data_IF_990545218909
#
_entry.id   IF_990545218909
#
_cell.length_a   1.000
_cell.length_b   1.000
_cell.length_c   1.000
_cell.angle_alpha   90.00
_cell.angle_beta   90.00
_cell.angle_gamma   90.00
#
_symmetry.space_group_name_H-M   'P 1'
#
loop_
_entity.id
_entity.type
_entity.pdbx_description
1 polymer ?
#
# COMPACT_ATOMS: atom_id res chain seq x y z
N UNK A 1 -22.95 5.30 20.42
CA UNK A 1 -22.61 6.27 19.91
C UNK A 1 -21.37 6.83 20.78
N UNK A 2 -20.07 6.65 20.65
CA UNK A 2 -19.06 7.01 21.38
C UNK A 2 -18.70 8.37 20.70
N UNK A 3 -18.89 9.50 20.82
CA UNK A 3 -18.60 10.83 20.90
C UNK A 3 -17.25 11.55 20.39
N UNK A 4 -16.34 10.53 21.57
CA UNK A 4 -15.51 10.87 22.02
C UNK A 4 -14.78 10.39 21.16
N UNK A 5 -13.63 11.01 20.10
CA UNK A 5 -12.70 10.72 19.53
C UNK A 5 -11.41 10.45 20.73
N UNK A 6 -11.05 9.21 20.64
CA UNK A 6 -10.53 8.52 21.61
C UNK A 6 -8.86 9.13 20.64
N UNK A 7 -8.42 10.46 21.48
CA UNK A 7 -7.36 10.71 21.29
C UNK A 7 -6.00 10.25 22.43
N UNK A 8 -5.60 9.51 22.09
CA UNK A 8 -4.33 9.23 22.30
C UNK A 8 -3.25 9.40 21.12
N UNK A 9 -2.08 10.08 21.23
CA UNK A 9 -1.11 10.17 20.36
C UNK A 9 -0.72 9.28 19.45
N UNK A 10 -1.26 8.94 18.52
CA UNK A 10 -0.50 8.12 17.29
C UNK A 10 -1.29 9.50 15.57
N UNK A 11 -1.42 10.52 15.37
CA UNK A 11 -1.82 11.10 14.51
C UNK A 11 -0.19 12.28 14.22
N UNK A 12 0.28 11.31 13.49
CA UNK A 12 1.87 11.49 12.86
C UNK A 12 1.96 11.04 11.17
N UNK A 13 1.04 10.21 10.75
CA UNK A 13 0.88 10.30 9.37
C UNK A 13 -0.59 9.93 8.91
N UNK A 14 -0.79 11.54 8.10
CA UNK A 14 -2.23 11.57 7.14
C UNK A 14 -1.27 10.56 5.97
N UNK A 15 -1.63 9.92 5.49
CA UNK A 15 -1.40 8.87 4.79
C UNK A 15 -2.24 8.92 2.68
N UNK A 16 -1.77 8.75 1.81
CA UNK A 16 -1.92 8.97 0.69
C UNK A 16 -1.69 8.03 -0.42
N UNK A 17 -2.61 7.78 -1.00
CA UNK A 17 -2.44 7.08 -2.55
C UNK A 17 -2.64 7.57 -3.74
N UNK A 18 -2.55 7.10 -4.71
CA UNK A 18 -2.79 7.36 -6.76
C UNK A 18 -3.70 5.97 -6.73
N UNK A 19 -4.90 7.06 -7.52
CA UNK A 19 -5.72 5.93 -8.21
C UNK A 19 -6.08 6.72 -9.69
N UNK A 20 -6.09 5.68 -10.60
CA UNK A 20 -6.37 6.55 -11.90
C UNK A 20 -7.87 5.94 -12.40
N UNK A 21 -8.59 7.19 -13.44
CA UNK A 21 -9.84 6.50 -13.66
C UNK A 21 -9.69 6.37 -15.09
N UNK A 22 -10.63 6.26 -16.22
CA UNK A 22 -10.77 5.10 -16.74
C UNK A 22 -10.27 6.47 -18.49
N UNK A 23 -10.62 7.77 -17.39
CA UNK A 23 -9.99 8.52 -19.07
C UNK A 23 -8.32 8.76 -18.26
N UNK A 24 -7.96 8.50 -17.71
CA UNK A 24 -6.32 8.33 -17.18
C UNK A 24 -5.80 9.62 -16.33
N UNK A 25 -6.85 10.13 -15.91
CA UNK A 25 -6.49 11.17 -14.59
C UNK A 25 -6.74 10.29 -13.23
N UNK A 26 -5.23 11.39 -12.69
CA UNK A 26 -4.89 10.82 -11.62
C UNK A 26 -5.34 11.12 -10.65
N UNK A 27 -5.86 10.94 -9.16
CA UNK A 27 -6.71 11.35 -7.92
C UNK A 27 -5.83 11.12 -7.33
N UNK A 28 -5.80 11.86 -5.70
CA UNK A 28 -4.77 11.13 -4.88
C UNK A 28 -5.96 11.11 -3.97
N UNK A 29 -5.80 10.18 -3.27
CA UNK A 29 -6.56 10.01 -1.88
C UNK A 29 -5.98 9.52 -0.47
N UNK A 30 -6.45 11.05 -0.01
CA UNK A 30 -6.02 10.94 1.40
C UNK A 30 -6.76 10.51 2.45
N UNK A 31 -6.27 9.37 3.23
CA UNK A 31 -6.67 8.80 4.21
C UNK A 31 -6.51 9.00 5.85
N UNK A 32 -7.62 8.96 6.78
CA UNK A 32 -7.67 9.08 7.74
C UNK A 32 -7.58 8.00 8.79
N UNK A 33 -6.32 6.64 9.02
CA UNK A 33 -6.11 5.50 9.99
C UNK A 33 -7.81 4.25 9.39
N UNK A 34 -8.67 4.39 9.21
CA UNK A 34 -9.56 3.53 9.54
C UNK A 34 -10.80 3.19 7.74
N UNK A 35 -10.20 3.89 6.48
CA UNK A 35 -10.89 3.98 5.42
C UNK A 35 -9.77 2.91 4.80
N UNK A 36 -10.58 2.54 3.62
CA UNK A 36 -10.19 1.12 2.68
C UNK A 36 -9.07 1.97 2.06
N UNK A 37 -7.90 0.63 2.32
CA UNK A 37 -6.58 0.74 1.62
C UNK A 37 -6.54 -0.10 0.75
N UNK A 38 -6.03 0.07 -0.60
CA UNK A 38 -5.47 -1.13 -1.39
C UNK A 38 -4.34 -1.91 -1.02
N UNK A 39 -4.22 -3.06 -0.96
CA UNK A 39 -2.87 -3.74 -0.68
C UNK A 39 -2.03 -3.81 -1.54
N UNK A 40 -2.62 -2.90 -2.92
CA UNK A 40 -1.27 -2.73 -3.57
C UNK A 40 -0.80 -1.35 -3.46
N UNK A 41 -1.38 -0.45 -2.23
CA UNK A 41 -0.81 0.73 -2.27
C UNK A 41 0.20 0.80 -1.08
N UNK A 42 1.74 0.91 -1.42
CA UNK A 42 2.91 1.80 -0.73
C UNK A 42 2.84 2.84 0.18
N UNK A 43 3.28 2.31 1.71
CA UNK A 43 3.88 3.47 2.52
C UNK A 43 2.80 4.35 2.75
N UNK A 44 2.85 4.89 4.25
CA UNK A 44 2.45 5.74 5.01
C UNK A 44 2.84 7.48 4.20
N UNK A 45 2.42 7.89 3.00
CA UNK A 45 3.14 9.08 2.90
C UNK A 45 1.92 10.52 3.09
N UNK A 46 2.52 10.99 3.12
CA UNK A 46 1.47 12.60 3.32
C UNK A 46 1.44 12.88 1.38
N UNK A 47 0.18 13.72 1.21
CA UNK A 47 -0.24 14.37 0.40
C UNK A 47 0.93 15.12 -0.52
N UNK A 48 1.67 15.92 0.80
CA UNK A 48 3.02 16.62 0.08
C UNK A 48 3.73 16.20 -0.63
N UNK A 49 4.30 14.79 -0.03
CA UNK A 49 5.24 14.05 -0.92
C UNK A 49 4.74 13.15 -2.04
N UNK A 50 3.56 12.52 -2.33
CA UNK A 50 2.75 11.87 -3.06
C UNK A 50 2.61 13.35 -4.44
N UNK A 51 2.21 14.45 -4.11
CA UNK A 51 1.77 15.27 -5.36
C UNK A 51 3.25 15.47 -6.52
N UNK A 52 4.69 15.16 -5.98
CA UNK A 52 5.48 15.65 -6.58
C UNK A 52 6.05 14.21 -6.56
N UNK A 53 5.57 12.65 -6.14
CA UNK A 53 6.06 11.34 -6.36
C UNK A 53 6.10 10.67 -5.31
N UNK A 54 6.98 9.27 -5.05
CA UNK A 54 6.97 9.11 -4.00
C UNK A 54 8.67 9.35 -3.13
N UNK A 55 8.33 10.05 -1.72
CA UNK A 55 9.45 10.59 -1.14
C UNK A 55 10.71 11.50 -2.28
N UNK A 56 10.55 13.10 -2.06
CA UNK A 56 11.47 13.79 -2.37
C UNK A 56 13.01 13.55 -2.18
N UNK A 57 13.15 12.69 -1.42
CA UNK A 57 14.75 12.08 -0.54
C UNK A 57 15.50 10.85 -1.51
N UNK A 58 14.15 9.69 -1.76
CA UNK A 58 14.49 8.69 -2.06
C UNK A 58 13.78 7.98 -3.30
N UNK A 59 13.31 8.60 -3.97
CA UNK A 59 11.93 7.92 -4.89
C UNK A 59 11.41 8.63 -6.48
N UNK A 60 11.00 8.05 -7.31
CA UNK A 60 10.48 8.37 -8.42
C UNK A 60 9.76 9.52 -8.87
N UNK A 61 10.09 10.55 -9.67
CA UNK A 61 9.25 11.85 -9.78
C UNK A 61 8.46 11.68 -10.91
N UNK A 62 7.27 12.70 -10.21
CA UNK A 62 6.01 13.11 -11.34
C UNK A 62 6.24 14.11 -12.14
N UNK A 63 6.51 13.93 -13.31
CA UNK A 63 6.79 15.02 -14.20
C UNK A 63 5.36 16.10 -14.68
N UNK A 64 5.72 16.95 -14.13
CA UNK A 64 4.38 17.74 -13.95
C UNK A 64 4.69 19.07 -14.83
N UNK A 65 3.53 19.19 -16.23
CA UNK A 65 3.73 20.36 -16.78
C UNK A 65 3.86 21.60 -16.28
N UNK A 66 4.30 22.48 -17.27
CA UNK A 66 4.31 24.13 -16.70
C UNK A 66 3.00 24.27 -16.32
N UNK A 67 1.78 23.86 -17.13
CA UNK A 67 0.11 24.67 -16.10
C UNK A 67 0.00 23.92 -15.21
N UNK A 68 0.66 22.96 -14.96
CA UNK A 68 -0.02 22.15 -13.42
C UNK A 68 1.12 22.37 -12.21
N UNK A 69 1.97 22.85 -12.70
CA UNK A 69 2.97 23.39 -11.64
C UNK A 69 1.91 24.73 -11.11
N UNK A 70 1.47 25.92 -12.68
CA UNK A 70 1.10 26.94 -12.05
C UNK A 70 -0.08 26.66 -11.01
N UNK A 71 -0.61 25.23 -11.17
CA UNK A 71 -2.18 25.56 -10.52
C UNK A 71 -1.78 25.46 -9.02
N UNK A 72 -0.43 24.36 -8.75
CA UNK A 72 0.08 24.22 -7.22
C UNK A 72 0.97 25.42 -6.31
N UNK A 73 1.50 26.36 -7.82
CA UNK A 73 1.77 28.00 -7.65
C UNK A 73 0.65 28.66 -6.78
N UNK A 74 -0.47 28.77 -7.84
CA UNK A 74 -1.92 29.32 -7.20
C UNK A 74 -1.95 29.39 -5.76
N UNK A 75 -1.65 28.09 -5.17
CA UNK A 75 -1.93 28.05 -3.46
C UNK A 75 -0.65 28.36 -2.56
N UNK A 76 0.21 28.92 -3.24
CA UNK A 76 1.84 29.30 -2.36
C UNK A 76 1.87 30.61 -2.69
N UNK A 77 1.93 31.18 -1.29
CA UNK A 77 2.33 32.76 -1.09
C UNK A 77 3.50 32.74 -1.62
N UNK A 78 4.03 34.00 -2.34
CA UNK A 78 5.25 34.61 -2.00
C UNK A 78 5.61 35.02 -1.01
N UNK A 79 6.66 34.62 -0.40
CA UNK A 79 7.45 35.27 0.84
C UNK A 79 8.39 36.26 0.74
N UNK A 80 8.78 37.16 1.88
CA UNK A 80 10.25 37.79 2.06
C UNK A 80 11.07 36.41 2.54
N UNK A 81 12.37 36.90 2.63
CA UNK A 81 13.18 36.23 2.38
C UNK A 81 13.36 35.81 4.21
N UNK A 82 13.12 37.09 5.30
CA UNK A 82 13.32 36.71 6.76
C UNK A 82 11.92 35.76 7.07
N UNK A 83 10.84 35.71 5.96
CA UNK A 83 9.76 34.77 6.91
C UNK A 83 9.79 33.65 6.01
N UNK A 84 10.76 33.49 4.83
CA UNK A 84 10.68 31.86 4.46
C UNK A 84 10.99 30.90 5.51
N UNK A 85 10.12 29.78 5.76
CA UNK A 85 10.56 28.67 5.74
C UNK A 85 12.11 27.84 5.23
N UNK A 86 13.18 27.97 5.76
CA UNK A 86 14.16 27.91 4.77
C UNK A 86 14.06 26.17 5.20
N UNK A 87 13.77 25.48 6.05
CA UNK A 87 13.94 24.34 6.16
C UNK A 87 13.42 23.44 5.32
N UNK A 88 11.97 24.10 4.67
CA UNK A 88 11.32 23.66 3.22
C UNK A 88 10.64 24.47 2.57
N UNK A 89 11.32 25.12 1.62
CA UNK A 89 11.10 25.83 0.75
C UNK A 89 10.46 25.54 -0.60
N UNK A 90 10.05 26.69 -1.38
CA UNK A 90 10.41 26.51 -2.72
C UNK A 90 10.83 27.54 -3.30
N UNK A 91 12.17 27.36 -4.27
CA UNK A 91 12.92 28.32 -4.98
C UNK A 91 12.47 28.64 -6.11
N UNK A 92 12.44 30.33 -6.80
CA UNK A 92 12.43 30.67 -7.95
C UNK A 92 14.00 30.76 -8.16
N UNK A 93 14.91 30.41 -9.11
CA UNK A 93 15.99 30.26 -9.47
C UNK A 93 16.49 31.40 -10.70
N UNK A 94 17.53 32.06 -10.67
CA UNK A 94 18.09 32.93 -12.35
C UNK A 94 18.23 31.40 -13.23
N UNK A 95 17.77 31.15 -14.35
CA UNK A 95 18.11 29.83 -14.80
C UNK A 95 19.77 30.20 -15.66
N UNK A 96 20.10 31.42 -15.67
CA UNK A 96 21.22 31.64 -16.64
C UNK A 96 22.36 31.45 -15.37
N UNK A 97 22.16 31.12 -13.89
CA UNK A 97 23.06 30.75 -12.79
C UNK A 97 22.82 29.63 -12.32
N UNK A 98 21.57 28.26 -12.89
CA UNK A 98 21.53 27.31 -12.60
C UNK A 98 22.51 26.40 -11.64
N UNK A 99 23.67 26.76 -12.69
CA UNK A 99 25.23 25.72 -12.25
C UNK A 99 25.55 26.63 -11.15
N UNK A 100 25.42 27.70 -11.01
CA UNK A 100 26.23 28.29 -9.64
C UNK A 100 25.11 28.07 -8.68
N UNK A 101 23.79 28.39 -8.72
CA UNK A 101 23.26 27.42 -7.75
C UNK A 101 22.94 26.32 -7.17
N UNK A 102 23.73 24.83 -8.19
CA UNK A 102 23.55 23.64 -7.95
C UNK A 102 24.81 23.60 -6.82
N UNK A 103 26.10 23.82 -7.63
CA UNK A 103 27.34 24.32 -7.07
C UNK A 103 27.67 24.42 -5.63
N UNK A 104 26.75 25.53 -5.05
CA UNK A 104 26.56 26.46 -4.18
C UNK A 104 26.23 25.07 -2.80
N UNK A 105 24.78 24.91 -3.52
CA UNK A 105 23.84 23.82 -3.00
C UNK A 105 24.59 22.31 -2.39
N UNK A 106 25.39 22.21 -3.56
CA UNK A 106 25.95 20.85 -2.85
C UNK A 106 27.16 20.82 -1.99
N UNK A 107 28.07 21.97 -2.49
CA UNK A 107 28.76 22.24 -1.71
C UNK A 107 28.44 22.65 0.45
N UNK A 108 27.49 23.18 -0.19
CA UNK A 108 26.84 23.80 0.98
C UNK A 108 26.12 22.60 2.38
N UNK A 109 25.95 21.01 1.19
CA UNK A 109 25.37 20.21 1.69
C UNK A 109 24.12 19.91 2.22
N UNK A 110 23.37 20.78 1.42
CA UNK A 110 21.69 20.93 1.72
C UNK A 110 20.72 19.29 2.08
N UNK A 111 20.46 19.09 2.62
CA UNK A 111 19.52 17.78 2.55
C UNK A 111 18.72 17.57 1.33
N UNK A 112 17.65 18.36 0.68
CA UNK A 112 17.17 17.93 -0.27
C UNK A 112 17.27 19.48 -1.41
N UNK A 113 17.48 18.81 -2.55
CA UNK A 113 17.42 19.79 -3.89
C UNK A 113 16.85 18.96 -5.00
N UNK A 114 15.77 19.14 -4.96
CA UNK A 114 14.90 19.00 -6.05
C UNK A 114 14.47 19.54 -7.51
N UNK A 115 14.43 19.47 -8.11
CA UNK A 115 13.89 20.28 -9.44
C UNK A 115 12.43 20.18 -9.69
N UNK A 116 11.65 20.92 -9.24
CA UNK A 116 10.45 20.99 -9.82
C UNK A 116 9.86 21.13 -11.29
N UNK A 117 10.44 22.09 -11.95
CA UNK A 117 10.30 22.63 -13.31
C UNK A 117 11.75 23.66 -13.80
N UNK A 118 13.15 22.71 -14.61
CA UNK A 118 13.71 23.35 -15.44
C UNK A 118 14.20 24.40 -15.98
N UNK A 119 12.49 24.74 -16.72
CA UNK A 119 12.45 25.50 -17.88
C UNK A 119 12.01 27.15 -16.97
N UNK A 120 11.05 26.85 -15.64
CA UNK A 120 11.02 27.99 -14.70
C UNK A 120 12.08 28.34 -13.81
N UNK A 121 13.19 27.24 -13.69
CA UNK A 121 14.33 27.40 -12.79
C UNK A 121 13.47 27.10 -11.33
N UNK A 122 12.00 26.31 -11.13
CA UNK A 122 11.43 26.46 -9.97
C UNK A 122 12.30 24.43 -9.25
N UNK A 123 12.62 25.00 -7.81
CA UNK A 123 13.14 24.29 -6.98
C UNK A 123 12.71 24.35 -5.85
N UNK A 124 12.28 22.80 -5.10
CA UNK A 124 12.08 22.58 -3.66
C UNK A 124 13.99 22.00 -2.96
N UNK A 125 13.78 22.95 -1.71
CA UNK A 125 15.05 23.00 -1.07
C UNK A 125 14.70 22.93 0.73
N UNK A 126 15.74 22.05 1.05
CA UNK A 126 15.53 21.78 2.16
C UNK A 126 16.98 22.26 2.93
N UNK A 127 17.21 23.70 3.04
CA UNK A 127 18.28 23.72 3.77
C UNK A 127 18.81 23.38 5.40
N UNK A 128 17.89 22.50 5.97
CA UNK A 128 18.53 21.74 7.01
C UNK A 128 20.31 21.13 6.82
N UNK A 129 20.73 20.95 7.55
CA UNK A 129 22.27 20.12 7.32
C UNK A 129 22.28 19.26 8.67
N UNK A 130 22.83 18.29 8.81
CA UNK A 130 23.05 17.29 9.74
C UNK A 130 24.48 17.69 10.09
N UNK A 131 24.85 18.13 11.43
CA UNK A 131 26.07 18.60 11.69
C UNK A 131 26.49 18.14 13.15
N UNK A 132 27.64 16.86 13.40
CA UNK A 132 27.82 16.61 14.68
C UNK A 132 26.25 15.91 15.43
N UNK A 133 25.50 14.80 14.33
CA UNK A 133 24.63 14.57 14.67
C UNK A 133 23.22 15.40 15.12
N UNK A 134 23.26 16.57 14.60
CA UNK A 134 21.96 17.67 15.36
C UNK A 134 21.57 18.02 13.87
N UNK A 135 20.50 18.64 13.67
CA UNK A 135 19.68 18.79 12.71
C UNK A 135 20.24 21.08 12.48
N UNK A 136 20.42 21.55 11.69
CA UNK A 136 20.92 22.60 12.02
C UNK A 136 20.39 23.44 10.64
N UNK A 137 19.98 24.73 10.38
CA UNK A 137 19.85 25.63 8.76
C UNK A 137 20.65 25.81 8.60
N UNK A 138 20.94 25.97 7.42
CA UNK A 138 22.33 26.70 6.81
C UNK A 138 22.00 27.82 6.19
N UNK A 139 21.09 29.12 6.82
CA UNK A 139 20.75 30.47 6.66
C UNK A 139 21.58 31.11 5.80
N UNK A 140 23.12 31.08 6.24
CA UNK A 140 23.90 31.29 5.54
C UNK A 140 24.47 31.60 4.05
N UNK A 141 23.91 30.60 3.65
CA UNK A 141 23.84 29.54 2.44
C UNK A 141 23.26 30.16 1.71
N UNK A 142 21.86 29.98 2.08
CA UNK A 142 20.49 30.51 1.40
C UNK A 142 20.34 32.36 1.09
N UNK A 143 20.74 32.66 2.19
CA UNK A 143 21.06 34.47 2.09
C UNK A 143 21.98 34.87 0.89
N UNK A 144 23.33 34.13 1.16
CA UNK A 144 24.02 34.20 -0.27
C UNK A 144 23.34 33.76 -1.41
N UNK A 145 22.87 32.95 -1.52
CA UNK A 145 22.12 32.76 -2.73
C UNK A 145 21.39 33.90 -3.47
N UNK A 146 20.71 34.15 -2.56
CA UNK A 146 19.56 35.66 -2.42
C UNK A 146 20.33 36.65 -2.89
N UNK A 147 21.58 36.89 -2.07
CA UNK A 147 21.88 38.22 -2.41
C UNK A 147 22.93 38.24 -4.04
N UNK A 148 23.36 36.75 -3.88
CA UNK A 148 24.14 36.49 -5.17
C UNK A 148 23.10 36.81 -6.22
N UNK A 149 21.86 36.91 -6.38
CA UNK A 149 21.04 37.00 -7.08
C UNK A 149 21.06 35.27 -8.02
N UNK A 150 20.99 34.22 -7.22
CA UNK A 150 20.79 32.74 -7.71
C UNK A 150 19.36 32.38 -7.67
N UNK A 151 18.97 32.68 -6.68
CA UNK A 151 17.20 32.91 -5.52
C UNK A 151 16.58 34.02 -6.08
N UNK A 152 16.02 34.25 -7.21
CA UNK A 152 14.88 35.10 -7.47
C UNK A 152 13.69 35.76 -6.69
N UNK A 153 13.21 34.03 -6.02
CA UNK A 153 11.80 34.58 -5.19
C UNK A 153 11.69 33.12 -4.34
N UNK A 154 11.14 33.44 -3.37
CA UNK A 154 10.60 32.65 -2.43
C UNK A 154 8.98 31.79 -2.52
N UNK A 155 9.03 30.86 -2.66
CA UNK A 155 7.09 30.24 -1.64
C UNK A 155 7.44 29.81 -0.84
N UNK A 156 6.17 30.12 0.19
CA UNK A 156 5.70 29.40 1.08
C UNK A 156 5.33 28.08 0.63
N UNK A 157 6.33 26.46 1.61
CA UNK A 157 5.81 25.33 1.29
C UNK A 157 4.16 25.38 2.07
N UNK A 158 3.18 24.92 1.66
CA UNK A 158 2.41 24.51 2.41
C UNK A 158 1.94 23.25 2.19
N UNK A 159 2.22 22.17 3.61
CA UNK A 159 1.87 20.43 3.79
C UNK A 159 0.52 20.01 3.20
N UNK A 160 -0.08 20.98 2.13
CA UNK A 160 -1.46 20.50 1.80
C UNK A 160 -2.23 19.42 2.68
N UNK A 161 -2.75 20.25 4.24
CA UNK A 161 -3.19 19.84 4.87
C UNK A 161 -5.09 19.24 4.55
N UNK A 162 -5.61 18.23 4.84
CA UNK A 162 -7.19 17.65 4.90
C UNK A 162 -7.26 17.01 6.24
N UNK A 163 -8.24 17.58 6.92
CA UNK A 163 -9.35 17.05 8.11
C UNK A 163 -10.54 16.64 7.70
N UNK A 164 -11.16 15.64 8.40
CA UNK A 164 -12.53 15.48 8.41
C UNK A 164 -12.89 15.69 9.50
N UNK A 165 -14.08 16.42 9.76
CA UNK A 165 -15.30 16.78 11.05
C UNK A 165 -16.07 16.10 10.94
N UNK A 166 -17.00 16.35 12.62
CA UNK A 166 -18.61 15.54 11.99
C UNK A 166 -19.09 16.37 12.43
N UNK A 167 -20.16 17.27 11.31
CA UNK A 167 -21.08 18.51 11.51
C UNK A 167 -22.41 18.07 11.70
N UNK A 168 -23.51 18.10 12.23
CA UNK A 168 -24.56 18.17 12.28
C UNK A 168 -25.30 16.56 11.29
N UNK A 169 -24.79 16.08 11.68
CA UNK A 169 -24.94 14.61 11.38
C UNK A 169 -24.19 14.13 9.97
N UNK A 170 -23.21 14.79 9.66
CA UNK A 170 -22.51 14.09 7.99
C UNK A 170 -20.97 14.54 8.96
N UNK A 171 -20.00 14.50 7.58
CA UNK A 171 -18.62 14.61 7.42
C UNK A 171 -18.53 15.73 6.60
N UNK A 172 -17.59 16.64 6.87
CA UNK A 172 -17.81 17.96 6.14
C UNK A 172 -15.80 17.86 6.20
N UNK A 173 -15.29 18.54 5.01
CA UNK A 173 -13.58 18.42 5.00
C UNK A 173 -12.89 20.04 5.13
N UNK A 174 -12.16 19.94 6.17
CA UNK A 174 -11.22 21.04 5.56
C UNK A 174 -10.14 21.06 5.08
N UNK A 175 -10.15 21.64 4.50
CA UNK A 175 -8.43 21.93 3.48
C UNK A 175 -7.82 22.96 3.35
N UNK A 176 -6.87 22.92 3.25
CA UNK A 176 -5.72 24.28 2.86
C UNK A 176 -5.45 24.73 1.76
N UNK A 177 -5.37 24.12 0.53
CA UNK A 177 -5.42 24.12 -1.05
C UNK A 177 -7.32 24.55 -2.03
N UNK A 178 -6.64 25.70 -2.24
CA UNK A 178 -8.17 25.48 -3.43
C UNK A 178 -8.02 24.42 -4.27
N UNK A 179 -7.43 24.30 -5.12
CA UNK A 179 -6.93 22.99 -6.41
C UNK A 179 -5.73 22.88 -6.50
N UNK A 180 -5.82 21.22 -6.37
CA UNK A 180 -4.56 20.94 -7.05
C UNK A 180 -4.36 20.28 -8.63
N UNK A 181 -3.40 20.17 -9.12
CA UNK A 181 -3.93 19.52 -10.57
C UNK A 181 -3.49 18.10 -10.78
N UNK A 182 -4.22 17.17 -9.16
CA UNK A 182 -4.78 15.70 -9.09
C UNK A 182 -6.07 16.29 -8.72
N UNK A 183 -7.12 15.35 -9.09
CA UNK A 183 -8.17 14.94 -8.31
C UNK A 183 -7.73 14.74 -6.39
N UNK A 184 -8.36 15.38 -5.98
CA UNK A 184 -8.22 15.26 -4.36
C UNK A 184 -9.49 14.31 -4.22
N UNK A 185 -9.34 13.46 -3.39
CA UNK A 185 -10.42 12.41 -2.27
C UNK A 185 -10.11 13.02 -0.91
N UNK A 186 -11.02 13.35 -0.13
CA UNK A 186 -11.12 12.70 1.81
C UNK A 186 -11.34 11.73 1.72
N UNK A 187 -10.93 10.76 2.34
CA UNK A 187 -11.42 9.53 3.02
C UNK A 187 -11.66 9.90 4.50
N UNK A 188 -13.33 9.96 4.75
CA UNK A 188 -13.86 9.98 5.86
C UNK A 188 -12.87 8.78 7.00
N UNK A 189 -13.03 9.55 8.26
CA UNK A 189 -13.01 8.57 9.04
C UNK A 189 -13.24 7.10 9.53
N UNK A 190 -14.22 7.32 8.96
CA UNK A 190 -15.55 6.04 9.11
C UNK A 190 -15.78 5.53 8.24
N UNK A 191 -15.71 4.13 7.67
CA UNK A 191 -15.84 3.35 6.52
C UNK A 191 -17.39 3.13 5.99
N UNK A 192 -17.98 3.79 6.81
CA UNK A 192 -19.70 3.77 6.40
C UNK A 192 -19.19 4.83 5.50
N UNK A 193 -18.82 6.22 5.03
CA UNK A 193 -18.93 6.99 4.13
C UNK A 193 -18.00 6.81 3.16
N UNK A 194 -18.65 7.31 2.28
CA UNK A 194 -17.46 7.35 0.96
C UNK A 194 -16.69 9.01 0.90
N UNK A 195 -15.51 8.59 0.69
CA UNK A 195 -14.51 9.18 0.06
C UNK A 195 -14.85 10.28 -0.66
N UNK A 196 -14.76 11.81 -0.54
CA UNK A 196 -15.40 13.10 -1.06
C UNK A 196 -14.16 13.72 -2.19
N UNK A 197 -14.62 14.05 -3.33
CA UNK A 197 -14.04 14.90 -4.32
C UNK A 197 -14.05 16.18 -3.71
N UNK A 198 -12.93 16.58 -3.18
CA UNK A 198 -12.40 17.93 -2.69
C UNK A 198 -11.95 19.40 -3.69
N UNK A 199 -11.61 18.98 -5.22
CA UNK A 199 -11.45 19.83 -6.07
C UNK A 199 -11.34 19.02 -7.40
N UNK A 200 -11.43 20.43 -8.75
CA UNK A 200 -11.12 19.33 -9.82
C UNK A 200 -9.93 20.28 -10.91
N UNK A 201 -9.73 19.95 -10.95
CA UNK A 201 -8.13 20.08 -11.52
C UNK A 201 -8.46 20.57 -12.82
N UNK A 202 -7.84 21.73 -13.25
CA UNK A 202 -8.07 22.26 -14.68
C UNK A 202 -7.32 21.85 -15.62
N UNK A 203 -6.05 21.04 -15.22
CA UNK A 203 -5.29 20.01 -16.07
C UNK A 203 -4.73 19.19 -15.22
N UNK A 204 -5.65 17.91 -15.25
CA UNK A 204 -5.68 16.78 -14.58
C UNK A 204 -4.00 16.04 -15.06
N UNK A 205 -3.30 16.15 -13.73
CA UNK A 205 -2.21 14.87 -14.03
C UNK A 205 -2.57 13.70 -14.64
N UNK A 206 -2.28 12.91 -15.74
CA UNK A 206 -2.14 11.67 -16.53
C UNK A 206 -1.37 10.65 -15.86
N UNK A 207 -1.92 9.47 -15.94
CA UNK A 207 -1.46 8.29 -15.55
C UNK A 207 -0.02 8.18 -16.29
N UNK A 208 -0.18 8.63 -17.87
CA UNK A 208 1.20 8.64 -18.70
C UNK A 208 2.14 9.80 -18.37
N UNK A 209 2.21 10.01 -17.20
CA UNK A 209 3.30 11.21 -16.41
C UNK A 209 4.22 9.93 -15.68
N UNK A 210 3.29 9.11 -15.05
CA UNK A 210 4.55 8.15 -14.23
C UNK A 210 5.30 7.47 -14.88
N UNK A 211 6.36 6.82 -13.85
CA UNK A 211 7.24 5.93 -14.23
C UNK A 211 6.51 5.22 -14.47
N UNK A 212 6.70 3.82 -15.27
CA UNK A 212 6.32 2.17 -15.70
C UNK A 212 6.19 1.28 -14.07
N UNK A 213 7.30 2.01 -13.03
CA UNK A 213 7.32 1.23 -11.70
C UNK A 213 5.84 2.15 -10.63
N UNK A 214 5.84 3.11 -10.62
CA UNK A 214 4.94 3.68 -10.28
C UNK A 214 3.31 3.24 -10.62
N UNK A 215 3.03 3.72 -12.06
CA UNK A 215 2.36 3.42 -12.63
C UNK A 215 1.40 1.88 -12.64
N UNK A 216 2.09 1.08 -12.34
CA UNK A 216 1.78 -0.37 -11.92
C UNK A 216 1.19 -0.57 -10.70
N UNK A 217 1.23 0.54 -9.60
CA UNK A 217 0.72 0.31 -8.16
C UNK A 217 -0.60 1.64 -8.39
N UNK A 218 -1.20 2.29 -9.54
CA UNK A 218 -2.16 3.07 -9.34
C UNK A 218 -3.17 2.42 -9.94
N UNK A 219 -3.94 1.86 -9.10
CA UNK A 219 -5.62 1.02 -9.26
C UNK A 219 -6.05 1.75 -10.82
N UNK A 220 -6.83 1.69 -11.42
CA UNK A 220 -7.36 2.24 -13.06
C UNK A 220 -9.15 1.63 -12.59
N UNK A 221 -9.64 2.45 -12.36
CA UNK A 221 -11.17 2.31 -11.94
C UNK A 221 -12.12 2.46 -12.85
N UNK A 222 -12.99 1.97 -13.65
CA UNK A 222 -13.96 2.02 -14.48
C UNK A 222 -15.03 3.07 -13.68
N UNK A 223 -14.34 3.99 -13.83
CA UNK A 223 -15.33 5.36 -13.11
C UNK A 223 -14.21 6.76 -13.61
N UNK A 224 -15.12 7.45 -13.74
CA UNK A 224 -14.36 9.14 -14.50
C UNK A 224 -14.57 10.12 -13.00
N UNK A 225 -13.30 10.49 -12.46
CA UNK A 225 -13.37 11.33 -11.26
C UNK A 225 -14.40 12.84 -11.98
N UNK A 226 -14.15 13.47 -12.93
CA UNK A 226 -14.78 14.15 -13.49
C UNK A 226 -16.49 14.52 -13.13
N UNK A 227 -17.06 12.85 -13.27
CA UNK A 227 -18.38 12.82 -12.98
C UNK A 227 -19.03 12.45 -11.44
N UNK A 228 -17.78 11.69 -10.69
CA UNK A 228 -17.77 11.02 -9.66
C UNK A 228 -17.81 11.71 -8.49
N UNK A 229 -18.59 12.32 -8.09
CA UNK A 229 -18.35 13.29 -6.53
C UNK A 229 -17.38 12.16 -5.38
N UNK A 230 -17.96 11.26 -5.03
CA UNK A 230 -18.61 10.21 -4.36
C UNK A 230 -17.41 8.92 -4.76
N UNK A 231 -17.17 8.14 -4.54
CA UNK A 231 -16.68 6.66 -4.60
C UNK A 231 -15.97 5.69 -3.71
N UNK A 232 -16.57 3.98 -3.88
CA UNK A 232 -15.58 2.88 -2.70
C UNK A 232 -14.84 2.12 -3.75
N UNK A 233 -13.41 2.18 -3.11
CA UNK A 233 -12.51 2.22 -3.88
C UNK A 233 -12.50 0.50 -3.88
N UNK A 234 -13.03 0.31 -2.84
CA UNK A 234 -12.54 -1.33 -2.29
C UNK A 234 -13.90 -2.13 -3.55
N UNK A 235 -14.69 -1.70 -4.33
CA UNK A 235 -15.34 -2.18 -5.47
C UNK A 235 -14.75 -2.98 -6.58
N UNK A 236 -13.16 -2.34 -6.71
CA UNK A 236 -12.54 -3.12 -7.44
C UNK A 236 -11.17 -3.18 -7.57
N UNK A 237 -10.81 -3.13 -6.00
CA UNK A 237 -9.28 -3.51 -5.47
C UNK A 237 -9.43 -3.76 -4.27
N UNK A 238 -8.97 -5.41 -3.84
CA UNK A 238 -9.03 -5.84 -2.31
C UNK A 238 -8.00 -4.89 -1.78
N UNK A 239 -9.24 -4.07 -0.30
CA UNK A 239 -8.54 -3.25 0.34
C UNK A 239 -8.53 -4.08 1.85
N UNK A 240 -7.71 -3.21 2.50
CA UNK A 240 -7.56 -3.41 3.83
C UNK A 240 -8.75 -3.00 4.45
N UNK A 241 -9.45 -2.88 5.76
CA UNK A 241 -10.13 -2.29 6.40
C UNK A 241 -10.10 -2.27 7.97
N UNK A 242 -10.44 -1.10 8.67
CA UNK A 242 -10.64 -0.94 10.07
C UNK A 242 -12.15 -1.07 10.40
N UNK A 243 -13.08 -1.81 9.75
CA UNK A 243 -14.42 -2.14 9.76
C UNK A 243 -15.19 -3.13 10.50
N UNK A 244 -16.22 -2.59 11.36
CA UNK A 244 -17.17 -3.70 12.50
C UNK A 244 -17.93 -4.94 12.23
N UNK A 245 -18.55 -5.41 10.29
CA UNK A 245 -19.46 -6.25 10.38
C UNK A 245 -17.84 -6.99 8.70
N UNK A 246 -17.84 -8.22 9.59
CA UNK A 246 -16.76 -8.75 8.44
C UNK A 246 -17.64 -10.24 8.56
N UNK A 247 -17.89 -10.99 7.35
CA UNK A 247 -18.25 -12.53 7.07
C UNK A 247 -17.01 -13.14 6.68
N UNK A 248 -16.82 -14.38 7.35
CA UNK A 248 -15.98 -15.28 6.17
C UNK A 248 -17.32 -16.55 5.41
N UNK A 249 -16.79 -16.09 3.96
CA UNK A 249 -17.78 -17.03 3.62
C UNK A 249 -16.83 -17.73 2.24
N UNK A 250 -16.48 -19.05 1.92
CA UNK A 250 -15.82 -20.08 1.49
C UNK A 250 -14.39 -19.52 0.88
N UNK A 251 -14.09 -19.47 2.74
CA UNK A 251 -12.50 -19.52 3.31
C UNK A 251 -11.98 -18.04 2.33
N UNK A 252 -13.10 -17.05 1.98
CA UNK A 252 -12.56 -15.38 1.89
C UNK A 252 -13.76 -14.69 2.61
N UNK A 253 -12.39 -13.57 2.84
CA UNK A 253 -13.20 -12.53 4.45
C UNK A 253 -13.66 -11.45 3.47
N UNK A 254 -14.68 -11.38 3.85
CA UNK A 254 -15.67 -10.41 2.86
C UNK A 254 -16.25 -9.03 4.12
N UNK A 255 -16.34 -7.87 4.04
CA UNK A 255 -17.05 -6.64 4.68
C UNK A 255 -17.81 -6.00 4.23
N UNK A 256 -18.90 -5.30 4.93
CA UNK A 256 -20.05 -4.71 4.34
C UNK A 256 -19.43 -3.54 4.61
N UNK A 257 -19.50 -3.06 3.13
CA UNK A 257 -19.29 -1.46 3.23
C UNK A 257 -20.36 -1.29 2.20
N UNK A 258 -20.54 -0.22 2.15
CA UNK A 258 -21.21 1.03 0.60
C UNK A 258 -20.43 1.37 -0.34
N UNK A 259 -21.11 1.03 -1.23
CA UNK A 259 -20.94 1.20 -2.40
C UNK A 259 -20.90 2.47 -3.18
N UNK A 260 -20.49 3.27 -4.27
CA UNK A 260 -20.42 4.29 -4.92
C UNK A 260 -21.68 4.72 -5.71
N UNK A 261 -22.56 3.47 -5.28
CA UNK A 261 -24.10 4.21 -5.85
C UNK A 261 -24.95 4.12 -4.57
N UNK A 262 -24.17 3.94 -3.53
CA UNK A 262 -24.78 4.84 -2.05
C UNK A 262 -25.25 3.17 -1.74
N UNK A 263 -25.73 1.69 -2.04
CA UNK A 263 -26.34 0.42 -1.57
C UNK A 263 -24.71 0.28 -1.07
N UNK A 264 -25.56 -0.84 0.04
CA UNK A 264 -24.29 -1.80 0.70
C UNK A 264 -24.23 -3.21 -0.41
N UNK A 265 -23.15 -3.40 -0.31
CA UNK A 265 -22.66 -5.04 -0.37
C UNK A 265 -21.45 -5.56 0.72
N UNK A 266 -21.03 -6.74 0.63
CA UNK A 266 -20.12 -7.52 1.18
C UNK A 266 -18.84 -7.43 -0.11
N UNK A 267 -18.18 -6.89 0.29
CA UNK A 267 -17.01 -6.59 -0.68
C UNK A 267 -15.42 -7.54 0.16
N UNK A 268 -15.01 -8.10 -1.18
CA UNK A 268 -13.99 -9.08 -1.06
C UNK A 268 -12.67 -8.50 0.01
N UNK A 269 -11.98 -8.54 1.20
CA UNK A 269 -11.04 -7.75 1.59
C UNK A 269 -10.16 -8.76 1.89
N UNK A 270 -9.99 -10.19 2.09
CA UNK A 270 -8.53 -11.21 1.69
C UNK A 270 -9.10 -12.89 1.06
N UNK A 271 -8.13 -13.02 0.56
CA UNK A 271 -8.73 -14.34 -0.32
C UNK A 271 -8.27 -16.04 0.37
N UNK A 272 -7.56 -14.78 2.00
CA UNK A 272 -7.34 -16.57 3.19
C UNK A 272 -7.50 -16.59 4.42
N UNK A 273 -8.95 -16.02 4.21
CA UNK A 273 -9.46 -15.63 5.49
C UNK A 273 -9.06 -16.84 6.45
N UNK A 274 -8.91 -17.37 7.62
CA UNK A 274 -8.45 -17.75 8.82
C UNK A 274 -9.47 -18.53 9.59
N UNK A 275 -9.82 -19.49 7.98
CA UNK A 275 -10.78 -20.84 8.51
C UNK A 275 -9.88 -22.08 10.05
N UNK A 276 -9.41 -21.57 10.46
CA UNK A 276 -7.74 -22.67 11.20
C UNK A 276 -8.76 -23.81 11.56
N UNK A 277 -9.77 -24.20 11.86
CA UNK A 277 -10.43 -25.32 13.01
C UNK A 277 -10.27 -26.03 11.54
N UNK A 278 -10.13 -25.76 10.76
CA UNK A 278 -10.51 -27.25 9.75
C UNK A 278 -9.41 -27.47 8.66
N UNK A 279 -8.34 -27.41 9.49
CA UNK A 279 -6.98 -27.48 8.94
C UNK A 279 -5.94 -27.51 10.42
N UNK A 280 -6.25 -27.08 11.36
CA UNK A 280 -5.61 -27.62 12.52
C UNK A 280 -4.84 -28.57 13.14
N UNK A 281 -3.65 -28.93 12.82
CA UNK A 281 -2.77 -29.72 13.33
C UNK A 281 -3.22 -30.68 14.73
N UNK A 282 -3.66 -29.82 15.42
CA UNK A 282 -3.77 -30.28 17.37
C UNK A 282 -4.87 -30.14 17.48
N UNK A 283 -6.09 -30.06 16.53
CA UNK A 283 -7.44 -30.08 16.90
C UNK A 283 -7.65 -30.51 18.11
N UNK A 284 -7.67 -32.09 18.07
CA UNK A 284 -7.94 -32.78 19.25
C UNK A 284 -6.72 -32.37 20.54
N UNK A 285 -5.70 -32.07 20.38
CA UNK A 285 -4.98 -31.94 21.55
C UNK A 285 -5.15 -30.80 22.35
N UNK A 286 -5.50 -29.58 21.58
CA UNK A 286 -6.07 -28.42 22.02
C UNK A 286 -7.82 -28.22 22.46
N UNK A 287 -8.34 -29.01 21.94
CA UNK A 287 -9.74 -29.61 22.35
C UNK A 287 -10.39 -27.75 21.76
N UNK A 288 -10.35 -27.43 20.68
CA UNK A 288 -10.92 -26.74 20.20
C UNK A 288 -12.45 -26.26 19.95
N UNK A 289 -13.22 -25.85 20.74
CA UNK A 289 -14.78 -25.92 20.22
C UNK A 289 -14.80 -24.93 19.79
N UNK A 290 -14.21 -23.35 19.71
CA UNK A 290 -14.02 -22.43 18.40
C UNK A 290 -12.45 -21.75 19.00
N UNK A 291 -12.28 -21.80 17.61
CA UNK A 291 -10.93 -21.05 17.79
C UNK A 291 -10.98 -19.52 17.81
N UNK A 292 -12.36 -18.81 18.03
CA UNK A 292 -12.79 -17.38 18.01
C UNK A 292 -12.45 -16.39 18.44
N UNK A 293 -12.01 -16.54 19.95
CA UNK A 293 -12.34 -15.67 20.95
C UNK A 293 -11.40 -15.75 22.14
N UNK A 294 -10.09 -15.38 20.66
CA UNK A 294 -8.97 -14.52 21.74
C UNK A 294 -7.84 -15.59 22.35
N UNK A 295 -6.71 -15.15 22.18
CA UNK A 295 -5.40 -16.25 22.83
C UNK A 295 -5.29 -17.59 22.78
N UNK A 296 -4.52 -18.07 21.64
CA UNK A 296 -3.61 -19.31 21.75
C UNK A 296 -2.26 -19.67 21.02
N UNK A 297 -2.78 -19.30 18.87
CA UNK A 297 -2.27 -19.84 18.46
C UNK A 297 -1.78 -18.48 17.65
N UNK A 298 -0.86 -18.58 17.15
CA UNK A 298 -0.32 -17.50 16.41
C UNK A 298 -0.37 -17.87 14.70
N UNK A 299 -0.96 -16.48 14.45
CA UNK A 299 -1.40 -16.31 13.11
C UNK A 299 0.19 -16.24 12.24
N UNK A 300 0.04 -16.89 11.41
CA UNK A 300 1.33 -16.69 10.46
C UNK A 300 1.07 -15.54 9.43
N UNK A 301 1.77 -15.12 9.01
CA UNK A 301 1.70 -13.64 7.67
C UNK A 301 0.97 -14.59 6.66
N UNK A 302 0.05 -13.57 6.09
CA UNK A 302 -0.02 -13.93 4.65
C UNK A 302 -0.51 -12.68 4.02
N UNK A 303 -0.15 -12.31 2.33
CA UNK A 303 -0.27 -11.29 1.97
C UNK A 303 -0.46 -11.58 1.01
N UNK A 304 -1.40 -10.47 0.26
CA UNK A 304 -2.59 -10.40 -1.17
C UNK A 304 -2.44 -9.46 -2.04
N UNK A 305 -2.00 -9.52 -3.31
CA UNK A 305 -1.61 -8.15 -4.47
C UNK A 305 -3.00 -8.14 -5.19
N UNK A 306 -3.88 -9.48 -5.56
CA UNK A 306 -4.50 -9.37 -6.78
C UNK A 306 -5.52 -10.34 -6.32
N UNK A 307 -6.79 -9.99 -6.54
CA UNK A 307 -8.31 -11.26 -6.47
C UNK A 307 -8.00 -12.61 -7.39
N UNK A 308 -7.16 -12.71 -8.46
CA UNK A 308 -6.49 -13.90 -9.11
C UNK A 308 -5.38 -14.08 -9.22
N UNK A 309 -4.63 -14.30 -8.22
CA UNK A 309 -3.67 -14.21 -8.05
C UNK A 309 -2.92 -15.90 -9.36
N UNK A 310 -1.39 -15.59 -10.00
CA UNK A 310 -1.33 -16.60 -11.08
C UNK A 310 0.29 -17.20 -10.25
N UNK A 311 0.67 -16.52 -9.04
CA UNK A 311 2.22 -16.59 -8.47
C UNK A 311 1.49 -17.15 -6.95
N UNK A 312 1.74 -18.10 -6.43
CA UNK A 312 1.47 -18.13 -5.16
C UNK A 312 3.54 -18.12 -4.62
N UNK A 313 3.58 -17.47 -3.41
CA UNK A 313 4.70 -18.15 -3.21
C UNK A 313 4.43 -18.17 -1.59
N UNK A 314 5.08 -19.44 -1.10
CA UNK A 314 4.99 -20.23 0.31
C UNK A 314 6.00 -19.83 0.73
N UNK A 315 5.83 -19.02 1.88
CA UNK A 315 7.11 -18.86 3.02
C UNK A 315 7.05 -19.81 4.42
N UNK A 316 7.74 -19.34 5.04
CA UNK A 316 8.33 -20.26 5.70
C UNK A 316 7.42 -19.30 6.88
N UNK A 317 6.70 -20.10 8.27
CA UNK A 317 6.38 -19.26 9.18
C UNK A 317 6.92 -18.98 10.76
N UNK A 318 8.93 -18.95 10.07
CA UNK A 318 9.37 -18.14 11.09
C UNK A 318 10.39 -17.01 10.14
N UNK A 319 10.04 -16.98 8.65
CA UNK A 319 10.19 -15.81 8.28
C UNK A 319 9.46 -14.77 8.53
N UNK A 320 10.87 -13.40 8.63
CA UNK A 320 10.07 -12.08 9.19
C UNK A 320 10.27 -11.69 7.34
N UNK A 321 9.07 -11.38 6.82
CA UNK A 321 8.88 -10.94 5.32
C UNK A 321 8.97 -9.43 6.06
N UNK A 322 10.10 -8.83 5.83
CA UNK A 322 9.67 -7.44 5.95
C UNK A 322 9.08 -6.81 4.59
N UNK A 323 7.82 -6.19 5.04
CA UNK A 323 6.85 -5.63 4.03
C UNK A 323 7.61 -4.66 2.88
N UNK A 324 8.67 -4.01 3.59
CA UNK A 324 9.29 -2.80 2.91
C UNK A 324 10.43 -3.18 1.68
N UNK A 325 11.05 -4.12 2.09
CA UNK A 325 12.08 -4.90 1.47
C UNK A 325 12.20 -5.83 0.51
N UNK A 326 10.35 -6.24 0.46
CA UNK A 326 10.37 -7.53 -0.17
C UNK A 326 8.81 -6.92 -1.22
N UNK A 327 8.45 -6.62 -1.13
CA UNK A 327 7.31 -6.35 -1.62
C UNK A 327 7.65 -4.89 -3.17
N UNK A 328 8.23 -5.91 -3.93
CA UNK A 328 8.97 -5.02 -5.25
C UNK A 328 7.78 -4.66 -5.90
N UNK A 329 8.07 -3.81 -6.87
CA UNK A 329 6.57 -3.24 -7.59
C UNK A 329 6.72 -4.07 -9.15
N UNK A 330 7.07 -5.00 -9.27
CA UNK A 330 7.20 -5.88 -10.08
C UNK A 330 5.96 -6.82 -10.57
N UNK A 331 6.17 -7.40 -11.66
CA UNK A 331 4.84 -8.75 -11.65
C UNK A 331 4.67 -9.42 -11.22
N UNK A 332 5.79 -10.01 -10.54
CA UNK A 332 6.15 -11.27 -9.76
C UNK A 332 5.14 -10.69 -8.70
N UNK A 333 5.28 -9.95 -8.04
CA UNK A 333 4.50 -9.48 -6.76
C UNK A 333 3.17 -8.86 -6.71
N UNK A 334 2.92 -8.11 -7.69
CA UNK A 334 1.61 -7.82 -8.14
C UNK A 334 0.76 -9.05 -8.58
N UNK A 335 1.35 -10.02 -9.29
CA UNK A 335 0.36 -11.04 -9.61
C UNK A 335 0.61 -12.35 -8.36
N UNK A 336 0.98 -11.99 -6.87
CA UNK A 336 1.47 -13.00 -6.12
C UNK A 336 -0.07 -12.58 -4.99
N UNK A 337 0.04 -14.19 -4.98
CA UNK A 337 -0.65 -14.83 -2.82
C UNK A 337 0.58 -14.75 -2.44
N UNK A 338 0.59 -14.85 -1.36
CA UNK A 338 2.36 -15.06 0.15
C UNK A 338 1.00 -15.57 0.85
N UNK A 339 1.69 -17.40 0.99
CA UNK A 339 0.80 -18.14 2.14
C UNK A 339 1.95 -18.58 3.07
N UNK A 340 2.25 -18.75 4.58
CA UNK A 340 2.88 -19.50 5.07
C UNK A 340 2.54 -20.79 4.37
N UNK A 341 3.38 -22.11 4.50
CA UNK A 341 2.57 -23.48 4.24
C UNK A 341 2.25 -23.67 5.82
N UNK A 342 1.81 -22.80 6.77
CA UNK A 342 0.97 -23.09 8.11
C UNK A 342 0.08 -22.10 7.93
N UNK A 343 -0.92 -21.84 8.16
CA UNK A 343 -2.05 -20.70 8.26
C UNK A 343 -1.84 -20.00 9.89
N UNK A 344 -1.75 -20.94 10.59
CA UNK A 344 -1.19 -20.79 12.34
C UNK A 344 -0.27 -21.69 13.17
N UNK A 345 0.55 -21.36 13.76
CA UNK A 345 1.24 -22.21 14.79
C UNK A 345 0.69 -22.40 16.22
N UNK A 346 0.24 -23.87 16.11
CA UNK A 346 -0.53 -24.34 17.58
C UNK A 346 0.40 -23.58 18.56
N UNK A 347 0.26 -22.68 19.47
CA UNK A 347 0.25 -23.57 21.18
C UNK A 347 -0.22 -22.89 22.05
N UNK A 348 -0.50 -23.62 23.05
CA UNK A 348 -1.12 -23.41 24.48
C UNK A 348 -0.30 -22.38 25.20
N UNK A 349 -1.51 -20.88 25.76
CA UNK A 349 -1.13 -20.07 25.95
C UNK A 349 0.12 -19.53 26.55
N UNK A 350 0.97 -18.70 25.54
CA UNK A 350 1.93 -17.04 26.09
C UNK A 350 1.83 -16.15 25.19
N UNK A 351 1.45 -15.18 25.57
CA UNK A 351 1.93 -13.98 24.74
C UNK A 351 2.21 -13.86 23.72
N UNK A 352 1.56 -12.94 22.74
CA UNK A 352 1.40 -12.20 21.38
C UNK A 352 3.34 -11.42 21.18
N UNK A 353 4.08 -12.10 21.33
CA UNK A 353 5.67 -11.83 21.27
C UNK A 353 6.45 -12.89 19.96
N UNK A 354 6.07 -12.30 18.69
CA UNK A 354 6.46 -12.97 17.83
C UNK A 354 8.10 -13.58 17.50
N UNK A 355 8.63 -12.47 18.39
CA UNK A 355 10.21 -12.73 18.90
C UNK A 355 10.33 -13.98 19.60
N UNK A 356 9.47 -14.43 20.68
CA UNK A 356 9.38 -15.57 21.47
C UNK A 356 9.05 -16.81 20.91
N UNK A 357 8.50 -16.66 19.82
CA UNK A 357 7.79 -17.86 18.88
C UNK A 357 9.13 -18.55 18.27
N UNK A 358 10.09 -17.91 17.84
CA UNK A 358 11.05 -18.27 17.02
C UNK A 358 11.93 -18.99 17.78
N UNK A 359 11.34 -18.65 19.05
CA UNK A 359 12.62 -19.98 20.51
C UNK A 359 12.12 -21.08 20.55
N UNK A 360 11.07 -21.00 20.70
CA UNK A 360 9.81 -21.62 21.16
C UNK A 360 9.86 -23.34 20.10
N UNK A 361 9.58 -22.93 19.03
CA UNK A 361 9.23 -23.93 18.29
C UNK A 361 10.82 -24.22 17.13
N UNK A 362 10.74 -25.39 16.87
CA UNK A 362 11.99 -25.66 16.39
C UNK A 362 11.46 -26.26 14.70
N UNK A 363 12.35 -26.23 13.92
CA UNK A 363 12.42 -26.56 12.37
C UNK A 363 11.33 -28.27 12.24
N UNK A 364 11.85 -28.88 12.99
CA UNK A 364 11.08 -30.11 12.89
C UNK A 364 9.99 -30.51 14.03
N UNK A 365 9.38 -29.28 14.33
CA UNK A 365 7.45 -28.96 15.24
C UNK A 365 7.14 -28.50 13.85
N UNK A 366 7.84 -27.88 13.08
CA UNK A 366 6.52 -26.93 11.77
C UNK A 366 6.85 -27.77 10.76
N UNK A 367 7.58 -28.84 10.69
CA UNK A 367 7.60 -30.02 10.05
C UNK A 367 6.22 -30.99 10.00
N UNK A 368 6.37 -31.26 11.27
CA UNK A 368 5.51 -32.11 11.96
C UNK A 368 4.15 -31.66 12.17
N UNK A 369 4.06 -30.99 12.28
CA UNK A 369 2.36 -29.35 12.10
C UNK A 369 2.09 -29.54 10.83
N UNK A 370 3.29 -29.17 9.80
CA UNK A 370 2.51 -29.17 8.30
C UNK A 370 2.33 -30.57 7.68
N UNK A 371 3.08 -31.72 8.08
CA UNK A 371 2.66 -32.84 7.65
C UNK A 371 1.21 -33.53 8.59
N UNK A 372 0.83 -32.57 9.60
CA UNK A 372 -0.33 -33.13 9.98
C UNK A 372 -2.07 -31.96 9.36
N UNK A 373 -1.10 -31.34 8.85
CA UNK A 373 -2.12 -29.82 8.25
C UNK A 373 -2.31 -29.61 6.60
N UNK A 374 -1.31 -30.21 6.03
CA UNK A 374 -0.65 -29.67 4.47
C UNK A 374 -1.85 -29.78 3.63
N UNK A 375 -3.37 -29.89 4.07
CA UNK A 375 -4.63 -29.99 3.12
C UNK A 375 -4.73 -28.44 2.90
N UNK A 376 -4.56 -27.70 3.97
CA UNK A 376 -4.69 -26.22 3.72
C UNK A 376 -3.73 -25.69 2.45
N UNK A 377 -2.77 -25.94 2.57
CA UNK A 377 -1.79 -25.91 1.27
C UNK A 377 -2.53 -26.30 0.30
N UNK A 378 -2.64 -27.65 0.04
CA UNK A 378 -3.87 -28.01 -0.93
C UNK A 378 -4.56 -27.70 -1.63
N UNK A 379 -5.77 -27.24 -0.34
CA UNK A 379 -7.16 -26.43 -0.76
C UNK A 379 -6.55 -25.38 -1.47
N UNK A 380 -5.61 -24.05 -0.87
CA UNK A 380 -5.71 -23.35 -1.38
C UNK A 380 -4.95 -23.23 -2.29
N UNK A 381 -3.61 -24.16 -2.99
CA UNK A 381 -3.63 -24.92 -4.49
C UNK A 381 -4.81 -25.40 -4.99
N UNK A 382 -5.08 -25.80 -4.83
CA UNK A 382 -6.57 -26.29 -5.88
C UNK A 382 -7.71 -25.32 -5.93
N UNK A 383 -7.40 -24.12 -5.23
CA UNK A 383 -8.64 -23.25 -5.71
C UNK A 383 -8.03 -22.02 -6.46
N UNK A 384 -6.62 -21.48 -5.98
CA UNK A 384 -5.73 -20.41 -6.77
C UNK A 384 -5.49 -21.24 -7.93
N UNK A 385 -4.98 -22.49 -8.63
CA UNK A 385 -4.20 -22.96 -9.54
C UNK A 385 -3.36 -21.93 -9.97
N UNK A 386 -2.38 -21.72 -9.15
CA UNK A 386 -1.07 -21.10 -9.26
C UNK A 386 -0.35 -20.72 -10.53
N UNK A 387 0.20 -20.31 -11.60
CA UNK A 387 0.73 -20.33 -12.80
C UNK A 387 2.60 -21.21 -12.20
N UNK A 388 2.83 -20.77 -11.52
CA UNK A 388 3.99 -21.09 -10.88
C UNK A 388 3.91 -21.05 -9.04
N UNK A 389 4.67 -21.79 -8.51
CA UNK A 389 5.27 -21.72 -7.24
C UNK A 389 6.55 -21.21 -6.84
N UNK A 390 6.51 -20.50 -5.99
CA UNK A 390 8.04 -19.67 -5.21
C UNK A 390 8.31 -20.17 -4.27
N UNK A 391 9.04 -20.86 -3.80
CA UNK A 391 9.08 -21.54 -1.81
C UNK A 391 10.74 -21.01 -1.24
N UNK A 392 9.91 -20.08 -0.24
CA UNK A 392 11.79 -19.96 0.53
C UNK A 392 12.31 -21.84 1.17
N UNK A 393 13.86 -21.42 1.29
CA UNK A 393 14.47 -22.37 1.48
C UNK A 393 13.67 -23.41 2.53
N UNK A 394 13.15 -23.43 3.52
CA UNK A 394 12.52 -24.05 4.49
C UNK A 394 11.10 -24.19 3.91
N UNK A 395 10.56 -24.03 3.12
CA UNK A 395 9.49 -24.06 2.74
C UNK A 395 9.38 -25.32 1.42
N UNK A 396 10.82 -25.04 0.94
CA UNK A 396 10.86 -25.95 -0.35
C UNK A 396 11.12 -27.27 0.29
N UNK A 397 12.56 -27.33 1.78
CA UNK A 397 12.64 -28.23 2.57
C UNK A 397 11.66 -29.26 2.91
N UNK A 398 10.65 -28.73 3.72
CA UNK A 398 9.47 -28.93 4.26
C UNK A 398 8.54 -30.02 3.32
N UNK A 399 7.96 -28.89 2.16
CA UNK A 399 6.97 -29.65 0.94
C UNK A 399 7.44 -30.71 0.57
N UNK A 400 9.03 -30.79 0.59
CA UNK A 400 9.66 -31.76 -0.89
C UNK A 400 9.51 -32.90 0.21
N UNK A 401 9.45 -32.95 1.03
CA UNK A 401 9.51 -34.42 1.95
C UNK A 401 7.95 -35.19 1.61
N UNK A 402 6.73 -34.32 1.35
CA UNK A 402 5.31 -34.60 0.84
C UNK A 402 5.06 -34.82 -0.34
N UNK A 403 5.54 -34.03 -1.00
CA UNK A 403 5.55 -33.97 -2.66
C UNK A 403 6.65 -34.49 -3.41
N UNK A 404 7.84 -34.48 -3.47
CA UNK A 404 8.73 -34.56 -4.09
C UNK A 404 9.53 -32.97 -4.51
N UNK A 405 10.29 -32.79 -4.95
CA UNK A 405 10.50 -31.51 -6.03
C UNK A 405 11.82 -32.31 -6.86
N UNK A 406 11.58 -32.34 -8.49
CA UNK A 406 12.40 -32.96 -9.35
C UNK A 406 12.46 -32.21 -10.24
N UNK A 407 13.57 -31.71 -10.61
CA UNK A 407 14.09 -30.63 -12.17
C UNK A 407 13.12 -29.39 -11.66
N UNK A 408 12.98 -28.86 -11.01
CA UNK A 408 12.10 -27.38 -10.16
C UNK A 408 10.46 -27.84 -11.06
N UNK A 409 9.98 -29.19 -10.59
CA UNK A 409 8.23 -28.82 -11.05
C UNK A 409 8.28 -30.33 -9.51
N UNK A 410 6.89 -30.01 -8.97
CA UNK A 410 6.09 -30.66 -7.90
C UNK A 410 4.69 -30.55 -8.21
N UNK A 411 4.19 -31.80 -8.17
CA UNK A 411 3.17 -32.36 -8.51
C UNK A 411 1.95 -32.24 -7.08
N UNK A 412 0.84 -31.64 -7.16
CA UNK A 412 0.47 -31.06 -5.61
C UNK A 412 -1.84 -31.29 -6.75
N UNK A 413 -2.41 -31.89 -5.85
CA UNK A 413 -3.53 -32.45 -6.19
C UNK A 413 -3.23 -32.78 -7.86
N UNK A 414 -2.71 -33.49 -8.25
CA UNK A 414 -2.59 -33.94 -9.53
C UNK A 414 -2.46 -33.28 -10.95
N UNK A 415 -1.88 -31.94 -10.37
CA UNK A 415 -1.65 -30.91 -11.68
C UNK A 415 0.34 -30.75 -11.04
N UNK A 416 0.89 -30.85 -12.27
CA UNK A 416 1.99 -30.44 -12.31
C UNK A 416 2.33 -29.04 -12.27
N UNK A 417 3.11 -28.30 -11.19
CA UNK A 417 3.68 -26.85 -11.27
C UNK A 417 4.95 -26.62 -10.70
N UNK A 418 5.38 -25.31 -12.25
CA UNK A 418 6.66 -25.08 -12.01
C UNK A 418 7.29 -24.35 -10.37
N UNK A 419 8.15 -24.98 -10.06
CA UNK A 419 8.60 -24.31 -8.78
C UNK A 419 10.01 -23.75 -9.11
N UNK A 420 10.33 -22.26 -7.84
CA UNK A 420 11.92 -21.40 -8.10
C UNK A 420 11.80 -21.88 -6.61
N UNK A 421 13.03 -21.34 -6.28
CA UNK A 421 13.59 -20.76 -5.06
C UNK A 421 13.00 -19.11 -4.93
N UNK A 422 12.80 -18.58 -3.92
CA UNK A 422 12.83 -17.40 -3.65
C UNK A 422 14.33 -16.73 -3.76
N UNK A 423 15.42 -17.31 -3.85
CA UNK A 423 16.73 -16.81 -3.77
C UNK A 423 16.86 -17.18 -5.45
N UNK A 424 16.49 -17.52 -5.84
CA UNK A 424 16.31 -17.73 -7.65
C UNK A 424 15.50 -17.18 -8.57
N UNK A 425 14.90 -16.24 -7.61
CA UNK A 425 13.49 -14.96 -8.53
C UNK A 425 14.54 -14.34 -9.38
N UNK A 426 15.21 -13.52 -8.88
CA UNK A 426 16.31 -12.33 -9.81
C UNK A 426 16.76 -13.10 -10.82
N UNK A 427 17.90 -14.26 -10.91
CA UNK A 427 18.08 -14.74 -11.70
C UNK A 427 17.20 -15.68 -12.83
N UNK A 428 16.18 -16.14 -12.12
CA UNK A 428 15.22 -16.42 -13.44
C UNK A 428 13.99 -15.44 -13.48
N UNK A 429 13.88 -14.10 -12.96
CA UNK A 429 12.84 -13.34 -13.02
C UNK A 429 11.98 -13.21 -14.72
N UNK A 430 13.02 -13.20 -16.01
CA UNK A 430 11.88 -13.31 -17.08
C UNK A 430 10.93 -14.51 -17.29
N UNK A 431 11.42 -15.70 -16.46
CA UNK A 431 10.84 -17.11 -16.68
C UNK A 431 9.48 -17.15 -15.41
N UNK A 432 9.97 -16.45 -14.70
CA UNK A 432 8.71 -16.00 -13.35
C UNK A 432 7.47 -15.43 -14.34
N UNK A 433 8.23 -14.50 -14.71
CA UNK A 433 6.97 -13.47 -14.91
C UNK A 433 6.39 -13.35 -16.11
N UNK A 434 7.17 -14.50 -17.33
CA UNK A 434 6.26 -14.90 -18.03
C UNK A 434 5.38 -16.20 -17.32
N UNK A 435 5.14 -16.52 -16.82
CA UNK A 435 4.15 -17.49 -16.17
C UNK A 435 3.20 -16.84 -15.34
N UNK A 436 3.94 -15.69 -14.53
CA UNK A 436 2.75 -14.59 -14.13
C UNK A 436 1.56 -13.90 -15.01
N UNK A 437 2.04 -13.43 -16.31
CA UNK A 437 1.00 -13.08 -17.17
C UNK A 437 0.23 -14.13 -17.76
N UNK A 438 0.71 -15.21 -17.58
CA UNK A 438 -0.22 -16.37 -17.88
C UNK A 438 -2.02 -16.34 -17.19
N UNK A 439 -2.71 -16.21 -18.09
CA UNK A 439 -4.51 -16.25 -17.55
C UNK A 439 -4.82 -16.66 -16.47
N UNK A 440 -5.31 -16.17 -15.06
CA UNK A 440 -5.73 -17.08 -14.04
C UNK A 440 -6.37 -18.47 -14.07
N UNK A 441 -6.26 -19.45 -13.76
CA UNK A 441 -6.99 -20.85 -13.87
C UNK A 441 -7.44 -21.68 -12.70
N UNK A 442 -7.70 -20.48 -11.70
CA UNK A 442 -8.57 -21.04 -10.54
C UNK A 442 -9.92 -20.74 -10.43
N UNK A 443 -10.33 -20.95 -9.01
CA UNK A 443 -11.64 -20.55 -8.86
C UNK A 443 -12.15 -18.88 -8.88
N UNK A 444 -13.18 -18.73 -9.64
CA UNK A 444 -13.70 -17.86 -9.58
C UNK A 444 -13.96 -16.96 -8.15
N UNK A 445 -13.63 -16.08 -7.20
CA UNK A 445 -14.01 -16.00 -5.85
C UNK A 445 -14.67 -14.45 -6.34
N UNK A 446 -16.09 -14.08 -6.03
CA UNK A 446 -17.08 -13.09 -6.19
C UNK A 446 -16.04 -11.58 -5.64
N UNK A 447 -15.77 -10.62 -6.12
CA UNK A 447 -15.16 -9.54 -5.43
C UNK A 447 -16.55 -8.75 -4.67
N UNK A 448 -17.55 -8.87 -5.31
CA UNK A 448 -18.78 -7.99 -4.45
C UNK A 448 -20.29 -8.85 -4.21
N UNK A 449 -20.81 -9.21 -3.45
CA UNK A 449 -21.46 -10.16 -3.05
C UNK A 449 -22.85 -9.36 -2.02
N UNK A 450 -24.55 -9.04 -2.73
CA UNK A 450 -25.14 -8.74 -2.15
C UNK A 450 -25.90 -8.85 -0.63
N UNK A 451 -26.17 -8.06 0.12
CA UNK A 451 -26.64 -7.95 1.50
C UNK A 451 -27.97 -9.60 1.07
N UNK A 452 -28.93 -9.56 0.20
CA UNK A 452 -29.36 -10.85 0.18
C UNK A 452 -28.81 -11.68 -0.44
N UNK A 453 -28.15 -11.70 -1.37
CA UNK A 453 -27.31 -12.96 -1.85
C UNK A 453 -27.06 -13.68 -1.03
N UNK A 454 -25.61 -13.08 0.38
CA UNK A 454 -24.97 -13.53 1.54
C UNK A 454 -25.73 -13.91 2.32
N UNK A 455 -27.03 -13.17 2.82
CA UNK A 455 -28.35 -14.36 3.63
C UNK A 455 -28.67 -15.68 2.84
N UNK A 456 -28.99 -15.80 1.48
CA UNK A 456 -29.57 -16.61 0.67
C UNK A 456 -28.09 -17.81 1.04
N UNK A 457 -26.70 -17.54 0.70
CA UNK A 457 -25.55 -18.45 1.03
C UNK A 457 -25.40 -18.81 2.48
N UNK A 458 -25.64 -17.73 3.31
CA UNK A 458 -25.88 -18.15 4.76
C UNK A 458 -27.05 -18.87 5.68
N UNK A 459 -27.97 -19.44 4.58
CA UNK A 459 -29.50 -19.69 4.65
C UNK A 459 -30.35 -19.43 5.48
N UNK A 460 -29.83 -18.16 5.65
CA UNK A 460 -31.15 -16.92 6.36
C UNK A 460 -32.62 -16.54 5.91
#
# INVERSE_FOLDING_TARGET
MITDKEYPATHSMSTAWYAADEDGNVAIIDYNENGPVPWIAKKELGIESIVFGDDMNVGEEVSLTDEQIDEILGNCKTVDFNDADLSNCMVLIDTAKEKDFMELAEKENFETVHCLSKRRGLYYIDASVIKDGSYRLNDSAIQRMFDDKLIVKFYEWREFYINDDWEDGKVVFEKDFDNLPYFVYGQPYWTDDLPERLNVPSNPVKLSQFSDSLRRRIPILPIKFSEKKNFQIAEWVPCNFYSTETVIFDEAEYILAKLTDGSEAYVLTDLNAPVFLQHCSERETYQCEECVKWAGCFRCFSLQFSSCPTVMQVISPLERVDYEEECKDDVITLSSIWLSFLQKIPKNKVELNAGKLYSDVSRKQLEEYYLKSYRYLEDKIDCFKPRVLILDELSEEVMSKKYGISNGRMTICGVEYPVFKRSEMESRRAEIEALALLPYRGKKIPHIITVEEMKKLKGE
#
